data_IF_622950338415
#
_entry.id   IF_622950338415
#
_cell.length_a   1.000
_cell.length_b   1.000
_cell.length_c   1.000
_cell.angle_alpha   90.00
_cell.angle_beta   90.00
_cell.angle_gamma   90.00
#
_symmetry.space_group_name_H-M   'P 1'
#
loop_
_entity.id
_entity.type
_entity.pdbx_description
1 polymer ?
#
# COMPACT_ATOMS: atom_id res chain seq x y z
N UNK A 1 -33.78 -27.10 14.61
CA UNK A 1 -33.92 -25.56 14.88
C UNK A 1 -33.56 -24.71 13.94
N UNK A 2 -34.40 -24.87 12.84
CA UNK A 2 -33.44 -23.33 12.04
C UNK A 2 -33.66 -22.48 12.18
N UNK A 3 -32.44 -21.26 12.57
CA UNK A 3 -32.09 -20.01 12.89
C UNK A 3 -32.60 -19.01 11.29
N UNK A 4 -33.79 -19.23 10.72
CA UNK A 4 -33.78 -17.74 9.79
C UNK A 4 -34.09 -16.20 10.37
N UNK A 5 -33.16 -15.35 10.30
CA UNK A 5 -33.44 -14.27 10.50
C UNK A 5 -33.40 -13.58 9.46
N UNK A 6 -34.79 -13.11 9.36
CA UNK A 6 -35.07 -12.25 8.19
C UNK A 6 -34.35 -10.89 8.32
N UNK A 7 -33.23 -10.49 7.48
CA UNK A 7 -32.35 -9.39 7.69
C UNK A 7 -33.30 -8.20 6.90
N UNK A 8 -34.21 -7.40 7.36
CA UNK A 8 -34.22 -6.80 6.15
C UNK A 8 -33.18 -5.47 6.01
N UNK A 9 -33.45 -5.21 4.68
CA UNK A 9 -31.69 -4.42 4.19
C UNK A 9 -32.31 -2.75 4.18
N UNK A 10 -32.24 -2.52 5.64
CA UNK A 10 -32.39 -0.63 5.31
C UNK A 10 -30.74 -0.11 4.67
N UNK A 11 -31.07 0.27 3.94
CA UNK A 11 -29.98 1.01 3.09
C UNK A 11 -29.90 2.51 3.63
N UNK A 12 -29.08 2.51 4.70
CA UNK A 12 -28.78 3.64 5.50
C UNK A 12 -27.62 4.48 4.36
N UNK A 13 -28.40 6.03 3.94
CA UNK A 13 -27.67 6.85 3.64
C UNK A 13 -26.01 6.69 3.84
N UNK A 14 -25.26 6.44 3.11
CA UNK A 14 -23.91 6.52 4.09
C UNK A 14 -23.48 8.02 3.70
N UNK A 15 -23.87 8.43 5.12
CA UNK A 15 -23.00 10.32 5.10
C UNK A 15 -21.82 9.98 4.62
N UNK A 16 -20.75 10.75 3.86
CA UNK A 16 -19.39 10.72 3.37
C UNK A 16 -18.37 11.69 4.62
N UNK A 17 -18.49 10.31 5.55
CA UNK A 17 -17.30 11.07 6.40
C UNK A 17 -16.28 10.94 5.42
N UNK A 18 -15.31 12.48 6.00
CA UNK A 18 -13.95 12.60 5.01
C UNK A 18 -12.96 11.78 6.06
N UNK A 19 -12.56 10.53 5.33
CA UNK A 19 -11.58 9.52 5.84
C UNK A 19 -10.36 10.42 5.75
N UNK A 20 -9.45 10.06 7.20
CA UNK A 20 -8.62 10.66 7.05
C UNK A 20 -7.06 10.46 6.61
N UNK A 21 -7.01 11.03 5.30
CA UNK A 21 -5.90 10.42 4.55
C UNK A 21 -4.56 10.51 5.60
N UNK A 22 -3.52 9.72 4.77
CA UNK A 22 -2.21 9.54 4.72
C UNK A 22 -0.99 10.39 4.32
N UNK A 23 -1.90 11.54 3.77
CA UNK A 23 -0.90 12.82 3.70
C UNK A 23 -0.02 13.66 4.39
N UNK A 24 0.99 13.84 4.56
CA UNK A 24 1.45 15.25 5.52
C UNK A 24 0.30 16.49 5.28
N UNK A 25 0.02 17.03 6.52
CA UNK A 25 -0.79 18.14 6.96
C UNK A 25 -2.43 17.73 6.54
N UNK A 26 -2.55 16.68 6.39
CA UNK A 26 -3.82 15.97 5.63
C UNK A 26 -4.56 17.03 5.01
N UNK A 27 -4.18 16.64 4.02
CA UNK A 27 -4.31 17.56 2.95
C UNK A 27 -4.47 16.85 1.45
N UNK A 28 -5.45 16.07 1.12
CA UNK A 28 -5.98 15.45 -0.04
C UNK A 28 -7.17 15.51 -0.64
N UNK A 29 -7.46 15.02 -2.00
CA UNK A 29 -8.67 15.00 -2.84
C UNK A 29 -8.38 13.29 -3.25
N UNK A 30 -9.45 12.66 -2.82
CA UNK A 30 -9.24 11.45 -3.38
C UNK A 30 -8.17 10.55 -3.04
N UNK A 31 -7.98 10.44 -1.85
CA UNK A 31 -6.53 9.77 -1.55
C UNK A 31 -5.47 10.07 -2.35
N UNK A 32 -5.80 11.48 -3.56
CA UNK A 32 -4.15 11.82 -4.07
C UNK A 32 -3.77 13.09 -3.07
N UNK A 33 -2.63 13.78 -2.21
CA UNK A 33 -2.07 14.20 -1.73
C UNK A 33 -1.92 15.54 -2.28
N UNK A 34 -2.48 16.71 -2.09
CA UNK A 34 -2.33 17.92 -2.70
C UNK A 34 -0.43 18.90 -2.49
N UNK A 35 -0.62 19.37 -3.78
CA UNK A 35 0.90 20.38 -4.18
C UNK A 35 1.91 19.06 -3.45
N UNK A 36 2.29 18.00 -3.98
CA UNK A 36 3.27 17.13 -3.94
C UNK A 36 3.88 16.94 -1.86
N UNK A 37 2.53 16.96 -1.58
CA UNK A 37 2.95 16.63 -0.16
C UNK A 37 3.09 15.34 0.09
N UNK A 38 4.36 14.90 0.87
CA UNK A 38 4.65 13.43 0.65
C UNK A 38 3.74 13.06 1.95
N UNK A 39 3.86 11.15 1.70
CA UNK A 39 2.97 10.54 2.69
C UNK A 39 3.62 10.85 3.72
N UNK A 40 2.21 10.42 4.88
CA UNK A 40 2.41 10.27 6.17
C UNK A 40 2.90 9.25 7.02
N UNK A 41 4.31 9.38 7.44
CA UNK A 41 4.53 8.22 8.28
C UNK A 41 4.02 7.13 9.15
N UNK A 42 3.74 6.06 8.96
CA UNK A 42 4.95 5.24 8.01
C UNK A 42 3.98 4.79 6.87
N UNK A 43 3.21 5.81 6.23
CA UNK A 43 2.72 5.40 4.45
C UNK A 43 3.42 5.57 3.47
N UNK A 44 3.41 5.01 2.47
CA UNK A 44 4.29 5.35 0.97
C UNK A 44 2.97 5.11 -0.05
N UNK A 45 3.81 4.96 -1.25
CA UNK A 45 3.30 4.40 -2.68
C UNK A 45 2.37 5.20 -2.72
N UNK A 46 1.41 4.57 -4.08
CA UNK A 46 0.17 5.66 -4.65
C UNK A 46 -0.61 5.61 -4.01
N UNK A 47 -0.99 7.17 -3.49
CA UNK A 47 -2.03 7.54 -3.21
C UNK A 47 -1.92 7.46 -1.53
N UNK A 48 -0.69 6.87 -0.84
CA UNK A 48 0.00 6.96 0.64
C UNK A 48 -0.61 6.14 1.30
N UNK A 49 -1.68 4.66 0.31
CA UNK A 49 -2.23 3.69 0.88
C UNK A 49 -1.65 2.99 1.27
N UNK A 50 -0.18 2.78 1.57
CA UNK A 50 0.47 1.49 1.64
C UNK A 50 0.97 1.67 3.06
N UNK A 51 1.08 0.97 4.07
CA UNK A 51 1.73 1.13 5.30
C UNK A 51 3.25 0.26 5.14
N UNK A 52 4.23 0.85 5.13
CA UNK A 52 5.60 0.34 5.29
C UNK A 52 6.14 -0.44 6.60
N UNK A 53 6.44 -1.36 6.36
CA UNK A 53 6.25 -1.98 7.44
C UNK A 53 7.71 -2.51 7.80
N UNK A 54 8.45 -1.81 7.14
CA UNK A 54 10.34 -1.57 7.37
C UNK A 54 10.08 -0.07 8.52
N UNK A 55 9.43 0.65 8.50
CA UNK A 55 8.94 1.70 9.53
C UNK A 55 9.55 1.19 11.09
N UNK A 56 9.05 -0.31 11.42
CA UNK A 56 8.56 -0.72 12.69
C UNK A 56 9.99 -1.45 12.77
N UNK A 57 10.90 -1.51 11.95
CA UNK A 57 11.56 -2.60 12.61
C UNK A 57 12.86 -2.03 13.64
N UNK A 58 13.01 -3.25 14.36
CA UNK A 58 14.58 -3.11 14.44
C UNK A 58 15.88 -2.09 13.88
N UNK A 59 15.53 -1.10 12.84
CA UNK A 59 16.90 -1.40 12.11
C UNK A 59 18.00 -1.20 12.80
N UNK A 60 18.65 -1.87 12.23
CA UNK A 60 19.94 -1.94 12.01
C UNK A 60 20.73 -0.37 12.53
N UNK A 61 21.26 0.37 13.38
CA UNK A 61 21.23 1.69 13.09
C UNK A 61 21.93 2.22 11.67
N UNK A 62 22.73 1.65 11.24
CA UNK A 62 23.19 1.90 9.61
C UNK A 62 22.37 1.82 8.69
N UNK A 63 20.84 1.20 8.36
CA UNK A 63 20.31 1.28 7.75
C UNK A 63 18.87 2.14 7.94
N UNK A 64 19.15 3.54 8.63
CA UNK A 64 18.48 4.56 8.94
C UNK A 64 17.50 5.24 7.65
N UNK A 65 19.10 5.51 6.62
CA UNK A 65 18.84 6.02 5.29
C UNK A 65 17.34 5.46 4.94
N UNK A 66 17.43 4.11 4.83
CA UNK A 66 16.31 3.41 3.78
C UNK A 66 14.92 3.79 4.48
N UNK A 67 14.91 4.17 5.47
CA UNK A 67 13.31 4.42 6.22
C UNK A 67 13.06 5.58 6.64
N UNK A 68 14.40 6.45 6.64
CA UNK A 68 13.65 8.17 7.01
C UNK A 68 12.76 9.34 6.49
N UNK A 69 12.22 8.04 5.66
CA UNK A 69 11.18 9.16 4.49
C UNK A 69 11.69 10.07 4.26
N UNK A 70 13.14 10.67 3.80
CA UNK A 70 13.87 11.18 3.26
C UNK A 70 14.35 10.76 1.60
N UNK A 71 13.68 11.14 0.71
CA UNK A 71 14.25 10.29 -0.52
C UNK A 71 15.64 10.84 -1.34
N UNK A 72 16.23 12.07 -0.05
CA UNK A 72 17.19 13.02 -0.49
C UNK A 72 18.56 11.94 0.56
N UNK A 73 17.96 11.57 1.49
CA UNK A 73 18.97 10.84 1.94
C UNK A 73 19.07 9.74 1.70
N UNK A 74 20.89 9.78 1.02
CA UNK A 74 20.98 8.01 0.33
C UNK A 74 22.11 7.42 0.86
N UNK A 75 22.31 5.94 0.87
CA UNK A 75 23.65 5.23 1.36
C UNK A 75 24.54 5.78 0.85
N UNK A 76 25.50 6.26 1.92
CA UNK A 76 27.09 6.72 1.68
C UNK A 76 28.25 5.69 1.82
N UNK A 77 27.33 4.04 1.86
CA UNK A 77 28.60 3.21 2.04
C UNK A 77 28.26 2.22 1.18
N UNK A 78 29.65 1.51 1.33
CA UNK A 78 29.62 -0.12 -0.12
C UNK A 78 29.03 -1.01 0.73
N UNK A 79 27.80 -1.24 -0.24
CA UNK A 79 27.17 -2.62 0.65
C UNK A 79 26.80 -3.72 0.21
N UNK A 80 27.29 -4.88 -0.04
CA UNK A 80 27.07 -6.10 -0.28
C UNK A 80 26.01 -6.83 -0.34
N UNK A 81 24.88 -6.31 1.20
CA UNK A 81 23.93 -6.57 0.95
C UNK A 81 22.96 -5.76 2.61
N UNK A 82 22.03 -5.62 2.15
CA UNK A 82 20.88 -4.73 3.42
C UNK A 82 20.13 -5.97 4.21
N UNK A 83 20.02 -5.90 5.37
CA UNK A 83 18.97 -7.04 5.91
C UNK A 83 17.68 -6.33 6.89
N UNK A 84 16.91 -6.92 6.32
CA UNK A 84 15.96 -5.96 7.13
C UNK A 84 14.63 -6.87 7.94
N UNK A 85 15.17 -7.22 9.83
CA UNK A 85 14.64 -7.72 10.48
C UNK A 85 13.60 -7.35 10.93
N UNK A 86 12.24 -8.36 11.41
CA UNK A 86 11.10 -7.84 11.50
C UNK A 86 11.02 -8.46 13.05
N UNK A 87 10.34 -7.73 14.07
CA UNK A 87 9.52 -8.46 15.05
C UNK A 87 8.79 -9.55 15.20
N UNK A 88 7.56 -9.40 13.77
CA UNK A 88 7.06 -10.42 13.66
C UNK A 88 7.29 -10.84 12.58
N UNK A 89 6.66 -11.94 12.03
CA UNK A 89 6.80 -12.37 10.61
C UNK A 89 5.50 -11.37 9.40
N UNK A 90 5.37 -11.42 8.55
CA UNK A 90 4.99 -10.42 7.38
C UNK A 90 5.29 -11.00 6.10
N UNK A 91 3.61 -11.02 5.61
CA UNK A 91 3.71 -11.62 3.74
C UNK A 91 3.72 -10.67 3.34
N UNK A 92 5.35 -10.98 2.42
CA UNK A 92 5.80 -9.93 1.56
C UNK A 92 4.30 -10.14 -0.19
N UNK A 93 4.15 -8.75 -0.46
CA UNK A 93 3.36 -8.84 -0.93
C UNK A 93 4.42 -7.87 -2.20
N UNK A 94 5.17 -6.65 -1.71
CA UNK A 94 5.87 -5.82 -2.97
C UNK A 94 6.76 -5.09 -2.00
N UNK A 95 7.78 -4.79 -3.04
CA UNK A 95 9.13 -3.50 -2.31
C UNK A 95 8.98 -2.20 -3.00
N UNK A 96 9.20 -1.29 -2.22
CA UNK A 96 9.12 0.37 -3.63
C UNK A 96 10.80 0.63 -3.36
N UNK A 97 11.70 0.77 -3.83
CA UNK A 97 13.02 1.21 -4.09
C UNK A 97 13.26 2.67 -4.76
N UNK A 98 13.72 3.96 -3.62
CA UNK A 98 13.83 5.15 -4.25
C UNK A 98 15.33 5.07 -4.65
N UNK A 99 15.92 5.12 -5.60
CA UNK A 99 17.57 5.19 -5.90
C UNK A 99 17.75 7.20 -6.05
N UNK A 100 19.31 7.00 -5.72
CA UNK A 100 19.89 8.43 -6.35
C UNK A 100 19.41 8.61 -7.49
N UNK A 101 19.72 9.40 -7.71
CA UNK A 101 20.06 10.09 -9.36
C UNK A 101 21.10 9.78 -10.00
N UNK A 102 20.75 8.50 -11.02
CA UNK A 102 21.52 7.78 -11.67
C UNK A 102 21.83 8.05 -13.00
N UNK A 103 23.10 8.27 -13.56
CA UNK A 103 23.67 8.27 -14.58
C UNK A 103 23.21 7.31 -15.55
N UNK A 104 22.84 7.95 -17.14
CA UNK A 104 22.13 6.98 -17.87
C UNK A 104 23.31 5.45 -18.24
N UNK A 105 24.46 5.80 -17.91
CA UNK A 105 25.53 4.76 -18.10
C UNK A 105 25.41 3.94 -16.58
N UNK A 106 24.56 4.42 -15.54
CA UNK A 106 24.67 3.19 -14.37
C UNK A 106 23.03 2.82 -13.91
N UNK A 107 22.08 3.35 -14.95
CA UNK A 107 20.70 3.23 -14.75
C UNK A 107 20.22 1.67 -14.60
N UNK A 108 21.17 0.73 -15.56
CA UNK A 108 21.20 -0.56 -15.48
C UNK A 108 21.28 -1.47 -13.92
N UNK A 109 21.90 -0.58 -12.74
CA UNK A 109 22.70 -0.84 -11.81
C UNK A 109 21.37 -1.35 -11.15
N UNK A 110 19.84 -0.75 -11.14
CA UNK A 110 18.69 -1.12 -10.41
C UNK A 110 18.13 -2.28 -11.03
N UNK A 111 18.93 -3.07 -11.69
CA UNK A 111 18.29 -3.96 -12.53
C UNK A 111 19.23 -5.19 -11.60
N UNK A 112 20.44 -4.94 -11.07
CA UNK A 112 21.24 -5.82 -10.91
C UNK A 112 20.85 -6.07 -9.13
N UNK A 113 19.60 -6.52 -8.70
CA UNK A 113 19.20 -6.61 -7.26
C UNK A 113 18.61 -8.01 -7.33
N UNK A 114 18.90 -8.14 -6.08
CA UNK A 114 18.24 -10.04 -5.56
C UNK A 114 17.66 -9.60 -4.01
N UNK A 115 16.60 -10.12 -4.20
CA UNK A 115 16.00 -10.55 -3.09
C UNK A 115 15.73 -11.68 -2.71
N UNK A 116 16.15 -11.83 -1.42
CA UNK A 116 15.46 -13.28 -0.51
C UNK A 116 15.18 -12.89 0.69
N UNK A 117 14.64 -14.24 1.31
CA UNK A 117 13.24 -13.86 2.31
C UNK A 117 13.92 -15.37 3.16
N UNK A 118 13.86 -14.69 4.50
CA UNK A 118 14.25 -16.08 5.59
C UNK A 118 12.83 -16.58 5.61
N UNK A 119 12.47 -18.20 5.43
CA UNK A 119 11.25 -19.02 5.57
C UNK A 119 11.35 -19.99 5.97
N UNK A 120 10.65 -20.09 7.54
CA UNK A 120 11.27 -21.74 8.61
C UNK A 120 12.99 -21.67 8.33
N UNK A 121 13.39 -20.31 8.80
CA UNK A 121 14.87 -20.80 8.76
C UNK A 121 15.58 -20.93 7.57
N UNK A 122 15.54 -20.70 6.43
CA UNK A 122 16.45 -21.33 4.99
C UNK A 122 15.91 -19.97 4.23
N UNK A 123 16.75 -19.65 3.85
CA UNK A 123 17.08 -18.28 2.18
C UNK A 123 16.34 -18.63 1.69
N UNK A 124 15.55 -18.35 0.68
CA UNK A 124 14.37 -18.33 -0.32
C UNK A 124 14.71 -17.37 -1.27
N UNK A 125 15.35 -17.54 -2.38
CA UNK A 125 14.89 -15.84 -3.08
C UNK A 125 13.46 -16.28 -4.32
N UNK A 126 13.22 -14.44 -4.38
CA UNK A 126 12.47 -14.33 -4.82
C UNK A 126 11.67 -14.80 -5.99
N UNK A 127 10.76 -15.80 -6.07
CA UNK A 127 10.62 -16.31 -7.11
C UNK A 127 9.82 -16.09 -8.46
N UNK A 128 10.04 -15.76 -9.78
CA UNK A 128 9.88 -14.77 -10.52
C UNK A 128 9.89 -13.79 -10.26
N UNK A 129 11.37 -13.28 -9.73
CA UNK A 129 11.03 -11.46 -9.54
C UNK A 129 10.93 -10.83 -11.14
N UNK A 130 10.03 -9.70 -10.45
CA UNK A 130 10.16 -8.65 -11.31
C UNK A 130 10.42 -7.23 -10.89
N UNK A 131 10.86 -6.46 -11.74
CA UNK A 131 11.30 -4.95 -11.57
C UNK A 131 10.32 -4.19 -12.24
N UNK A 132 9.66 -3.51 -12.12
CA UNK A 132 9.16 -2.06 -12.60
C UNK A 132 9.14 -0.91 -12.23
N UNK A 133 9.50 -0.07 -12.94
CA UNK A 133 10.26 1.69 -13.08
C UNK A 133 9.13 1.90 -13.21
N UNK A 134 8.80 2.51 -11.87
CA UNK A 134 7.46 3.84 -11.97
C UNK A 134 8.29 5.28 -12.59
N UNK A 135 9.63 5.27 -12.19
CA UNK A 135 9.99 6.63 -13.00
C UNK A 135 11.63 6.54 -12.78
N UNK A 136 12.10 7.43 -13.55
CA UNK A 136 13.90 7.43 -13.26
C UNK A 136 14.74 7.15 -12.02
N UNK A 137 13.83 7.21 -10.52
CA UNK A 137 14.42 7.17 -9.83
C UNK A 137 13.52 5.89 -9.05
N UNK A 138 12.49 5.38 -9.45
CA UNK A 138 11.30 4.69 -8.49
C UNK A 138 11.25 3.35 -8.82
N UNK A 139 11.21 2.17 -8.24
CA UNK A 139 11.37 0.96 -9.00
C UNK A 139 10.47 -0.24 -7.46
N UNK A 140 10.03 -0.66 -8.00
CA UNK A 140 8.29 -1.62 -7.84
C UNK A 140 9.18 -3.55 -7.49
N UNK A 141 9.14 -3.93 -6.53
CA UNK A 141 10.08 -5.07 -6.77
C UNK A 141 8.55 -5.87 -6.35
N UNK A 142 8.97 -7.32 -7.35
CA UNK A 142 7.55 -7.98 -7.16
C UNK A 142 8.27 -9.56 -7.01
N UNK A 143 7.37 -10.50 -6.31
CA UNK A 143 8.05 -11.89 -6.79
C UNK A 143 6.04 -12.56 -7.09
N UNK A 144 6.49 -13.99 -7.69
CA UNK A 144 5.62 -14.69 -8.91
C UNK A 144 4.90 -15.01 -6.90
N UNK A 145 5.65 -15.49 -6.27
CA UNK A 145 5.33 -16.22 -4.86
C UNK A 145 5.17 -15.39 -3.39
N UNK A 146 4.06 -15.07 -2.94
CA UNK A 146 4.13 -14.61 -1.43
C UNK A 146 4.79 -15.50 -0.53
N UNK A 147 5.50 -14.38 0.36
CA UNK A 147 6.55 -15.26 1.44
C UNK A 147 6.54 -15.03 2.71
N UNK A 148 5.90 -15.92 3.62
CA UNK A 148 5.52 -15.54 5.35
C UNK A 148 7.34 -15.19 5.26
N UNK A 149 7.77 -14.36 6.60
CA UNK A 149 8.83 -14.08 6.65
C UNK A 149 9.69 -13.01 7.49
N UNK A 150 10.11 -13.42 8.84
CA UNK A 150 10.69 -12.08 9.64
C UNK A 150 12.10 -11.28 9.16
N UNK A 151 12.81 -11.91 8.12
CA UNK A 151 13.47 -11.01 7.74
C UNK A 151 13.65 -11.21 5.86
N UNK A 152 14.33 -9.92 5.19
CA UNK A 152 13.94 -9.72 3.90
C UNK A 152 15.80 -9.23 3.82
N UNK A 153 16.27 -9.60 2.79
CA UNK A 153 17.69 -9.42 2.39
C UNK A 153 17.35 -9.23 1.05
N UNK A 154 18.45 -7.93 0.83
CA UNK A 154 18.50 -6.98 -0.30
C UNK A 154 20.18 -7.39 -0.65
N UNK A 155 20.68 -7.56 -1.89
CA UNK A 155 22.16 -7.87 -2.65
C UNK A 155 21.94 -7.07 -3.82
N UNK A 156 22.74 -6.73 -4.15
CA UNK A 156 23.01 -6.02 -5.60
C UNK A 156 24.12 -5.27 -5.96
N UNK A 157 24.87 -4.26 -7.10
CA UNK A 157 25.05 -3.47 -7.02
C UNK A 157 24.68 -2.24 -7.14
N UNK A 158 23.33 -2.01 -6.76
CA UNK A 158 22.90 -0.88 -6.65
C UNK A 158 22.66 -0.32 -4.95
N UNK A 159 22.84 -1.42 -4.16
CA UNK A 159 22.58 -1.05 -3.07
C UNK A 159 23.29 0.33 -2.51
N UNK A 160 24.27 0.79 -3.01
CA UNK A 160 25.21 1.64 -2.94
C UNK A 160 24.42 3.47 -3.49
N UNK A 161 23.39 3.03 -3.84
CA UNK A 161 22.28 4.02 -4.71
C UNK A 161 21.18 4.26 -4.20
N UNK A 162 20.98 3.50 -3.44
CA UNK A 162 19.56 3.53 -2.29
C UNK A 162 19.15 4.35 -1.46
N UNK A 163 17.84 4.95 -1.70
CA UNK A 163 17.86 6.37 -0.59
C UNK A 163 16.56 5.83 0.28
N UNK A 164 15.72 5.05 -0.45
CA UNK A 164 14.36 4.52 0.68
C UNK A 164 14.16 3.01 0.23
N UNK A 165 13.74 2.38 0.86
CA UNK A 165 13.25 0.89 0.85
C UNK A 165 11.69 0.68 1.63
N UNK A 166 10.95 0.74 1.08
CA UNK A 166 9.66 0.94 1.66
C UNK A 166 9.09 -1.38 1.60
N UNK A 167 9.07 -1.64 2.19
CA UNK A 167 8.03 -2.86 1.78
C UNK A 167 7.05 -3.03 2.31
N UNK A 168 5.73 -3.44 1.39
CA UNK A 168 4.51 -3.42 1.68
C UNK A 168 4.10 -4.29 2.75
N UNK A 169 3.11 -3.70 3.69
CA UNK A 169 2.13 -4.43 4.92
C UNK A 169 0.82 -4.54 4.14
N UNK A 170 0.64 -4.00 3.02
CA UNK A 170 -0.74 -3.87 2.13
C UNK A 170 -1.26 -2.84 2.53
N UNK A 171 -2.19 -2.94 1.76
CA UNK A 171 -3.04 -1.18 2.46
C UNK A 171 -4.65 -1.74 3.06
N UNK A 172 -4.92 -0.22 3.99
CA UNK A 172 -5.64 -0.59 5.02
C UNK A 172 -7.41 -0.79 3.97
N UNK A 173 -7.82 -2.55 3.96
CA UNK A 173 -8.89 -2.39 3.44
C UNK A 173 -10.31 -1.87 4.16
N UNK A 174 -10.14 -2.66 4.94
CA UNK A 174 -11.59 -1.69 5.91
C UNK A 174 -12.28 -0.29 6.20
N UNK A 175 -10.79 0.50 5.35
CA UNK A 175 -10.48 1.44 5.42
C UNK A 175 -12.63 2.22 4.73
N UNK A 176 -13.36 2.93 4.70
CA UNK A 176 -14.55 3.75 4.01
C UNK A 176 -15.35 2.27 3.43
N UNK A 177 -15.13 1.41 4.68
CA UNK A 177 -16.15 0.07 3.84
C UNK A 177 -17.35 0.21 4.55
N UNK A 178 -18.64 -0.45 3.65
CA UNK A 178 -19.26 -0.96 4.25
C UNK A 178 -19.38 -1.68 5.55
N UNK A 179 -19.91 -1.29 6.78
CA UNK A 179 -20.40 -2.23 8.52
C UNK A 179 -21.39 -2.20 8.51
N UNK A 180 -21.34 -3.46 9.75
CA UNK A 180 -22.89 -3.92 10.46
C UNK A 180 -22.21 -3.95 11.35
N UNK A 181 -23.07 -3.16 12.38
CA UNK A 181 -23.01 -3.43 13.83
C UNK A 181 -24.65 -3.95 14.64
N UNK A 182 -24.37 -4.35 15.84
CA UNK A 182 -25.68 -4.42 16.20
C UNK A 182 -25.54 -4.30 17.81
N UNK A 183 -26.18 -3.44 18.64
CA UNK A 183 -26.63 -2.19 18.41
C UNK A 183 -26.44 -1.57 17.45
N UNK A 184 -27.31 -0.82 16.23
CA UNK A 184 -26.76 0.13 15.41
C UNK A 184 -26.40 1.69 16.27
N UNK A 185 -25.42 2.03 15.98
CA UNK A 185 -24.33 2.77 16.95
C UNK A 185 -23.97 3.91 15.69
N UNK A 186 -24.36 5.26 15.50
CA UNK A 186 -23.66 6.11 14.94
C UNK A 186 -21.84 6.21 14.79
N UNK A 187 -21.30 5.55 16.25
CA UNK A 187 -20.34 5.95 16.74
C UNK A 187 -19.45 4.80 15.82
N UNK A 188 -20.17 3.52 15.27
CA UNK A 188 -20.05 2.49 14.89
C UNK A 188 -19.05 2.91 13.38
N UNK A 189 -19.17 3.95 12.26
CA UNK A 189 -18.61 4.22 11.19
C UNK A 189 -16.65 4.67 11.49
N UNK A 190 -16.92 5.01 13.16
CA UNK A 190 -15.57 5.67 13.44
C UNK A 190 -14.34 4.71 13.37
N UNK A 191 -14.61 3.29 13.64
CA UNK A 191 -13.76 2.35 14.22
C UNK A 191 -12.98 2.07 13.07
N UNK A 192 -13.18 2.62 11.63
CA UNK A 192 -12.39 1.92 10.41
C UNK A 192 -12.18 3.31 9.49
N UNK A 193 -11.93 4.41 10.29
CA UNK A 193 -12.08 6.10 10.07
C UNK A 193 -10.19 6.15 9.93
N UNK A 194 -9.34 5.49 10.28
CA UNK A 194 -7.73 5.93 10.91
C UNK A 194 -7.55 6.65 11.62
N UNK A 195 -8.92 7.16 12.85
CA UNK A 195 -8.61 7.84 13.81
C UNK A 195 -9.22 7.18 15.11
N UNK A 196 -7.48 6.85 15.89
CA UNK A 196 -7.42 5.68 16.66
C UNK A 196 -8.55 6.87 18.52
N UNK A 197 -8.91 8.16 18.28
CA UNK A 197 -9.03 8.33 19.37
C UNK A 197 -10.55 8.21 19.72
N UNK A 198 -11.31 7.82 18.78
CA UNK A 198 -12.93 7.25 18.99
C UNK A 198 -13.07 5.72 19.19
N UNK A 199 -13.55 5.27 19.72
CA UNK A 199 -14.13 4.11 20.65
C UNK A 199 -15.19 3.76 20.44
N UNK A 200 -15.69 2.86 19.78
CA UNK A 200 -16.97 1.29 20.26
C UNK A 200 -16.62 0.83 21.35
N UNK A 201 -17.64 1.16 22.09
CA UNK A 201 -17.84 0.34 23.13
C UNK A 201 -19.19 0.17 23.15
N UNK A 202 -19.85 -1.45 23.60
CA UNK A 202 -21.12 -1.75 23.83
C UNK A 202 -21.16 -2.38 25.08
N UNK A 203 -22.61 -2.65 25.61
CA UNK A 203 -22.17 -2.90 27.45
C UNK A 203 -22.53 -4.47 27.03
N UNK A 204 -22.70 -5.41 27.71
CA UNK A 204 -22.96 -7.01 27.51
C UNK A 204 -24.41 -7.04 27.93
N UNK A 205 -25.36 -5.75 28.45
CA UNK A 205 -26.84 -5.84 28.51
C UNK A 205 -27.51 -5.61 27.13
N UNK A 206 -26.75 -4.95 26.16
CA UNK A 206 -27.31 -4.40 25.13
C UNK A 206 -27.24 -5.88 23.60
N UNK A 207 -27.44 -7.02 24.25
CA UNK A 207 -28.10 -7.81 23.26
C UNK A 207 -26.67 -8.27 22.83
N UNK A 208 -26.77 -9.43 21.21
CA UNK A 208 -25.29 -10.24 20.80
C UNK A 208 -24.91 -9.06 20.00
N UNK A 209 -23.54 -8.15 20.58
CA UNK A 209 -22.59 -7.44 20.33
C UNK A 209 -22.20 -8.00 19.47
N UNK A 210 -22.14 -7.54 18.22
CA UNK A 210 -21.21 -7.46 16.28
C UNK A 210 -20.34 -6.58 16.29
N UNK A 211 -19.73 -5.98 15.61
CA UNK A 211 -19.42 -5.58 14.71
C UNK A 211 -18.59 -6.21 13.73
N UNK A 212 -19.04 -6.08 11.95
CA UNK A 212 -18.24 -6.81 11.15
C UNK A 212 -18.37 -5.84 9.75
N UNK A 213 -17.26 -5.59 9.20
CA UNK A 213 -16.78 -5.31 7.86
C UNK A 213 -17.11 -5.73 6.78
N UNK A 214 -17.20 -5.44 5.50
CA UNK A 214 -17.65 -6.15 4.48
C UNK A 214 -16.10 -6.13 3.17
N UNK A 215 -15.31 -6.79 3.06
CA UNK A 215 -14.30 -6.55 2.08
C UNK A 215 -14.53 -7.20 0.68
N UNK A 216 -14.32 -6.69 -0.37
CA UNK A 216 -14.03 -6.94 -1.96
C UNK A 216 -13.92 -8.39 -1.80
N UNK A 217 -14.38 -9.13 -3.17
CA UNK A 217 -13.85 -10.78 -3.93
C UNK A 217 -12.68 -10.33 -3.66
N UNK A 218 -11.88 -9.06 -4.63
CA UNK A 218 -10.73 -8.71 -5.76
C UNK A 218 -9.43 -8.72 -4.94
N UNK A 219 -9.43 -8.69 -3.66
CA UNK A 219 -8.43 -8.54 -2.88
C UNK A 219 -8.16 -9.70 -2.21
N UNK A 220 -7.01 -9.72 -1.13
CA UNK A 220 -6.58 -10.66 -0.41
C UNK A 220 -6.49 -10.07 1.24
N UNK A 221 -6.45 -10.86 2.21
CA UNK A 221 -5.86 -10.01 3.45
C UNK A 221 -4.37 -11.14 3.54
N UNK A 222 -3.58 -9.93 4.72
CA UNK A 222 -2.67 -9.92 4.90
C UNK A 222 -2.19 -10.34 6.38
N UNK A 223 -2.73 -9.63 7.08
CA UNK A 223 -3.01 -8.74 8.80
C UNK A 223 -3.97 -7.82 8.88
N UNK A 224 -4.37 -8.22 10.21
CA UNK A 224 -5.05 -7.44 11.07
C UNK A 224 -4.78 -6.81 11.94
N UNK A 225 -4.78 -5.43 12.29
CA UNK A 225 -4.93 -4.57 13.41
C UNK A 225 -6.03 -4.54 14.53
N UNK A 226 -6.11 -5.08 15.80
CA UNK A 226 -7.42 -4.29 16.27
C UNK A 226 -6.81 -3.00 17.29
N UNK A 227 -7.05 -2.26 17.54
CA UNK A 227 -6.62 -1.29 18.42
C UNK A 227 -8.03 -0.99 19.51
N UNK A 228 -7.83 -1.86 20.92
CA UNK A 228 -7.88 -1.65 21.67
C UNK A 228 -8.19 -0.45 22.72
N UNK A 229 -9.57 0.26 23.25
CA UNK A 229 -8.97 1.13 24.29
C UNK A 229 -9.00 0.53 25.87
N UNK A 230 -8.22 1.18 26.27
CA UNK A 230 -7.82 1.46 27.84
C UNK A 230 -8.71 1.91 28.49
N UNK A 231 -10.20 0.94 28.66
CA UNK A 231 -10.98 1.51 29.71
C UNK A 231 -11.52 0.81 30.71
N UNK A 232 -10.70 -0.14 31.49
CA UNK A 232 -10.55 -0.75 32.59
C UNK A 232 -11.44 -1.99 32.34
N UNK A 233 -11.96 -2.22 31.04
CA UNK A 233 -12.61 -3.65 30.95
C UNK A 233 -12.50 -4.31 30.22
N UNK A 234 -13.01 -5.32 30.46
CA UNK A 234 -12.56 -6.63 30.36
C UNK A 234 -12.56 -7.66 28.46
N UNK A 235 -11.98 -6.57 28.25
CA UNK A 235 -11.96 -6.74 26.83
C UNK A 235 -11.91 -8.43 26.05
N UNK A 236 -12.71 -9.73 26.12
CA UNK A 236 -12.80 -11.16 24.94
C UNK A 236 -13.20 -10.96 24.09
N UNK A 237 -12.78 -10.79 22.69
CA UNK A 237 -13.95 -10.72 21.84
C UNK A 237 -13.63 -11.83 20.59
N UNK A 238 -14.24 -12.48 19.67
CA UNK A 238 -13.75 -13.29 19.05
C UNK A 238 -13.49 -12.62 17.59
N UNK A 239 -12.73 -12.99 16.89
CA UNK A 239 -12.40 -12.58 15.41
C UNK A 239 -12.81 -13.86 14.41
N UNK A 240 -14.01 -14.00 13.78
CA UNK A 240 -14.84 -14.70 12.87
C UNK A 240 -14.23 -14.14 11.37
N UNK A 241 -13.81 -14.93 10.62
CA UNK A 241 -13.49 -14.82 9.14
C UNK A 241 -15.13 -15.26 8.23
N UNK A 242 -15.37 -15.09 7.49
CA UNK A 242 -16.64 -15.66 6.80
C UNK A 242 -16.26 -15.27 5.43
N UNK A 243 -17.33 -16.10 4.90
CA UNK A 243 -17.62 -15.91 3.50
C UNK A 243 -18.89 -14.71 2.75
N UNK A 244 -19.21 -14.99 1.43
CA UNK A 244 -20.63 -14.70 1.18
C UNK A 244 -22.19 -14.87 1.55
N UNK A 245 -21.48 -16.27 2.00
CA UNK A 245 -22.58 -17.48 2.57
C UNK A 245 -22.46 -17.43 4.36
N UNK A 246 -22.16 -16.47 4.65
CA UNK A 246 -21.92 -16.20 6.50
C UNK A 246 -21.51 -17.77 7.38
N UNK A 247 -20.69 -18.17 5.95
CA UNK A 247 -19.95 -19.59 6.93
C UNK A 247 -18.30 -19.27 6.96
N UNK A 248 -17.93 -19.98 8.56
CA UNK A 248 -16.27 -19.60 9.04
C UNK A 248 -16.12 -20.28 8.01
N UNK A 249 -15.00 -20.02 7.39
CA UNK A 249 -13.57 -20.18 6.63
C UNK A 249 -12.67 -20.34 7.37
N UNK A 250 -12.42 -20.11 8.65
CA UNK A 250 -11.27 -20.33 9.05
C UNK A 250 -11.39 -20.61 10.83
N UNK A 251 -10.45 -21.15 11.48
CA UNK A 251 -10.78 -20.73 13.48
C UNK A 251 -11.07 -19.43 13.44
N UNK A 252 -12.26 -19.03 14.16
CA UNK A 252 -11.84 -18.01 14.86
C UNK A 252 -10.92 -17.96 15.75
N UNK A 253 -10.54 -16.28 16.00
CA UNK A 253 -9.40 -15.90 17.19
C UNK A 253 -9.76 -15.33 17.91
N UNK A 254 -9.25 -15.87 18.99
CA UNK A 254 -9.69 -15.17 20.37
C UNK A 254 -8.87 -13.63 20.85
N UNK A 255 -9.01 -12.70 20.98
CA UNK A 255 -8.39 -11.72 21.35
C UNK A 255 -8.76 -11.53 22.84
N UNK A 256 -7.92 -11.41 23.54
CA UNK A 256 -7.96 -11.50 24.90
C UNK A 256 -7.11 -10.46 25.12
N UNK A 257 -7.22 -9.11 26.07
CA UNK A 257 -7.02 -8.51 26.59
C UNK A 257 -6.89 -8.29 28.12
N UNK A 258 -6.20 -8.73 28.87
CA UNK A 258 -6.21 -8.48 30.41
C UNK A 258 -5.46 -7.17 31.27
N UNK A 259 -4.55 -6.33 29.72
CA UNK A 259 -3.23 -5.48 30.85
C UNK A 259 -4.05 -3.89 30.71
N UNK A 260 -4.26 -2.83 31.62
CA UNK A 260 -4.24 -1.91 31.90
C UNK A 260 -3.15 -0.78 31.39
N UNK A 261 -3.02 -1.09 29.92
CA UNK A 261 -2.20 -0.26 28.65
C UNK A 261 -3.31 0.94 28.40
N UNK A 262 -2.42 2.01 28.01
CA UNK A 262 -3.55 3.16 27.20
C UNK A 262 -3.94 2.45 25.94
N UNK A 263 -3.27 1.77 25.55
CA UNK A 263 -3.85 1.10 23.56
C UNK A 263 -3.42 0.19 23.78
N UNK A 264 -3.92 -0.95 23.12
CA UNK A 264 -2.94 -2.46 23.11
C UNK A 264 -3.22 -2.71 21.43
N UNK A 265 -2.81 -3.04 21.29
CA UNK A 265 -2.65 -3.42 19.46
C UNK A 265 -2.46 -4.77 19.19
N UNK A 266 -3.38 -5.59 18.99
CA UNK A 266 -3.26 -7.08 18.38
C UNK A 266 -2.78 -6.76 16.78
N UNK A 267 -2.19 -7.54 16.40
CA UNK A 267 -1.07 -7.80 15.45
C UNK A 267 -1.94 -9.55 14.99
N UNK A 268 -2.71 -9.45 14.14
CA UNK A 268 -3.02 -10.75 13.91
C UNK A 268 -2.52 -11.26 12.20
N UNK A 269 -1.26 -12.31 12.24
CA UNK A 269 -0.89 -12.29 10.64
C UNK A 269 -1.26 -13.48 10.48
N UNK A 270 -1.63 -13.83 9.09
CA UNK A 270 -2.30 -14.55 8.58
C UNK A 270 -1.16 -15.43 7.71
N UNK A 271 -1.24 -17.11 7.96
CA UNK A 271 -0.46 -17.87 7.67
C UNK A 271 -0.29 -17.55 5.86
N UNK A 272 -1.76 -17.50 5.67
CA UNK A 272 -1.45 -17.17 4.02
C UNK A 272 -2.88 -16.53 3.42
N UNK A 273 -2.75 -15.62 2.20
CA UNK A 273 -3.98 -15.04 1.91
C UNK A 273 -5.23 -15.25 1.94
N UNK A 274 -6.03 -14.70 2.40
CA UNK A 274 -7.74 -15.23 2.38
C UNK A 274 -8.41 -14.13 1.83
N UNK A 275 -9.49 -14.63 0.62
CA UNK A 275 -10.23 -14.03 0.03
C UNK A 275 -11.52 -14.32 1.27
N UNK A 276 -11.34 -13.44 2.79
CA UNK A 276 -12.52 -13.46 3.52
C UNK A 276 -12.98 -12.13 2.95
N UNK A 277 -14.08 -12.21 3.12
CA UNK A 277 -15.39 -11.49 2.90
C UNK A 277 -16.09 -10.71 4.00
N UNK A 278 -16.00 -11.41 4.68
CA UNK A 278 -16.82 -10.63 5.94
C UNK A 278 -15.55 -11.07 7.38
N UNK A 279 -15.50 -9.85 7.79
CA UNK A 279 -14.36 -9.97 9.34
C UNK A 279 -15.64 -9.35 10.59
N UNK A 280 -15.91 -10.32 11.36
CA UNK A 280 -16.75 -9.80 12.24
C UNK A 280 -16.08 -10.27 13.72
N UNK A 281 -16.27 -9.39 14.44
CA UNK A 281 -16.09 -8.97 15.53
C UNK A 281 -17.22 -9.62 16.94
N UNK A 282 -17.27 -10.39 17.19
CA UNK A 282 -17.81 -10.79 18.24
C UNK A 282 -17.56 -10.81 19.88
N UNK A 283 -18.53 -10.51 21.09
CA UNK A 283 -18.20 -10.71 22.24
C UNK A 283 -17.34 -12.91 22.16
N UNK A 284 -16.79 -12.39 23.42
CA UNK A 284 -16.79 -14.37 23.71
C UNK A 284 -17.31 -14.68 24.92
N UNK A 285 -17.29 -13.67 25.74
CA UNK A 285 -18.03 -14.08 27.04
C UNK A 285 -19.55 -13.57 27.13
N UNK A 286 -20.41 -14.00 27.70
CA UNK A 286 -21.88 -12.92 27.92
C UNK A 286 -21.58 -11.82 28.63
N UNK A 287 -20.50 -11.53 29.63
CA UNK A 287 -20.30 -10.58 30.92
C UNK A 287 -19.69 -9.66 29.87
N UNK A 288 -18.71 -9.46 29.38
CA UNK A 288 -17.34 -9.20 28.35
C UNK A 288 -18.32 -7.63 27.40
N UNK A 289 -17.59 -6.52 27.66
CA UNK A 289 -18.29 -5.44 26.66
C UNK A 289 -17.82 -5.97 25.26
N UNK A 290 -18.09 -5.64 23.60
CA UNK A 290 -17.33 -4.94 23.15
C UNK A 290 -16.88 -3.49 22.70
N UNK A 291 -15.22 -3.88 23.13
CA UNK A 291 -14.75 -1.99 23.23
C UNK A 291 -13.19 -2.20 22.10
N UNK A 292 -13.18 -1.47 21.15
CA UNK A 292 -12.06 -1.46 20.27
C UNK A 292 -12.24 -0.04 19.50
N UNK A 293 -11.34 0.80 19.24
CA UNK A 293 -11.26 1.90 18.64
C UNK A 293 -10.92 1.99 17.33
N UNK A 294 -9.62 0.75 16.48
CA UNK A 294 -10.35 0.61 15.09
C UNK A 294 -9.73 -0.51 14.81
N UNK A 295 -9.86 -1.45 13.64
CA UNK A 295 -10.36 -1.91 12.84
C UNK A 295 -9.65 -2.13 11.51
N UNK A 296 -8.02 -2.28 11.67
CA UNK A 296 -7.40 -2.51 10.35
C UNK A 296 -7.23 -3.49 9.84
N UNK A 297 -7.57 -3.47 8.50
CA UNK A 297 -7.35 -5.07 7.78
C UNK A 297 -6.29 -4.84 6.74
N UNK A 298 -5.34 -5.15 6.46
CA UNK A 298 -4.21 -4.63 5.86
C UNK A 298 -4.31 -6.30 4.78
N UNK A 299 -4.45 -5.70 3.19
CA UNK A 299 -4.03 -6.57 2.29
C UNK A 299 -4.02 -5.80 0.83
N UNK A 300 -4.27 -6.82 -0.13
CA UNK A 300 -3.55 -6.34 -1.41
C UNK A 300 -4.64 -6.50 -2.72
N UNK A 301 -4.92 -6.09 -3.41
CA UNK A 301 -5.99 -6.04 -4.35
C UNK A 301 -5.45 -7.06 -5.22
N UNK A 302 -6.25 -8.31 -6.13
CA UNK A 302 -5.83 -9.37 -6.84
C UNK A 302 -5.24 -8.29 -8.00
N UNK A 303 -4.80 -9.34 -8.71
CA UNK A 303 -3.83 -8.96 -10.00
C UNK A 303 -5.45 -8.48 -10.98
N UNK A 304 -5.55 -7.49 -11.74
CA UNK A 304 -6.35 -7.19 -12.49
C UNK A 304 -6.82 -5.82 -12.08
N UNK A 305 -6.94 -5.50 -10.90
CA UNK A 305 -7.52 -4.97 -9.66
C UNK A 305 -6.93 -3.92 -9.56
N UNK A 306 -6.96 -2.56 -9.06
CA UNK A 306 -6.56 -1.25 -8.21
C UNK A 306 -7.30 -0.34 -7.83
N UNK A 307 -7.05 0.33 -7.29
CA UNK A 307 -7.57 1.66 -6.70
C UNK A 307 -7.60 1.42 -4.72
N UNK A 308 -8.04 2.67 -4.04
CA UNK A 308 -8.16 2.21 -2.65
C UNK A 308 -9.44 1.59 -2.07
N UNK A 309 -10.41 1.26 -3.15
CA UNK A 309 -11.06 0.02 -3.32
C UNK A 309 -11.08 -1.21 -3.72
N UNK A 310 -9.73 -1.33 -4.76
CA UNK A 310 -9.66 -2.56 -5.20
C UNK A 310 -10.52 -3.01 -6.25
N UNK A 311 -11.67 -1.61 -6.43
CA UNK A 311 -12.85 -1.51 -7.41
C UNK A 311 -12.81 -1.61 -9.03
N UNK A 312 -11.58 -0.68 -8.91
CA UNK A 312 -11.33 -0.40 -10.29
C UNK A 312 -10.49 -1.67 -11.09
N UNK A 313 -11.21 -1.79 -12.20
CA UNK A 313 -10.51 -2.72 -13.43
C UNK A 313 -9.60 -2.05 -14.63
N UNK A 314 -8.33 -2.35 -15.12
CA UNK A 314 -7.33 -1.48 -16.15
C UNK A 314 -7.93 -2.78 -17.30
N UNK A 315 -9.04 -2.60 -18.38
CA UNK A 315 -9.48 -3.71 -19.36
C UNK A 315 -8.51 -3.61 -20.43
N UNK A 316 -7.20 -2.45 -20.64
CA UNK A 316 -6.99 -2.18 -21.69
C UNK A 316 -5.07 -2.52 -21.73
N UNK A 317 -4.78 -2.93 -20.63
CA UNK A 317 -3.33 -3.82 -20.44
C UNK A 317 -3.67 -5.37 -21.29
N UNK A 318 -2.30 -4.89 -22.28
CA UNK A 318 -2.33 -6.20 -23.04
C UNK A 318 -1.72 -7.05 -21.99
N UNK A 319 -0.57 -7.22 -21.85
CA UNK A 319 0.03 -8.03 -20.93
C UNK A 319 -0.07 -8.02 -19.53
N UNK A 320 -1.27 -7.71 -18.34
CA UNK A 320 -1.52 -7.26 -17.08
C UNK A 320 -1.33 -5.86 -16.45
N UNK A 321 -2.52 -5.81 -15.30
CA UNK A 321 -2.61 -4.52 -14.85
C UNK A 321 -1.59 -5.04 -13.79
N UNK A 322 -1.34 -3.43 -12.94
CA UNK A 322 -0.54 -3.09 -11.99
C UNK A 322 -1.26 -3.10 -10.89
N UNK A 323 -1.55 -3.90 -10.22
CA UNK A 323 -2.89 -4.35 -8.69
C UNK A 323 -2.18 -2.66 -7.62
N UNK A 324 -1.03 -2.01 -7.52
CA UNK A 324 -0.53 -1.31 -6.91
C UNK A 324 -1.30 0.29 -7.43
N UNK A 325 -1.30 0.26 -8.40
CA UNK A 325 -1.37 2.13 -9.12
C UNK A 325 -2.60 1.88 -10.46
N UNK A 326 -2.93 0.65 -10.89
CA UNK A 326 -3.17 0.53 -12.39
C UNK A 326 -2.57 1.00 -13.56
N UNK A 327 -1.43 1.40 -13.45
CA UNK A 327 -0.67 1.26 -14.57
C UNK A 327 0.02 -0.27 -15.56
N UNK A 328 -0.24 0.33 -16.67
CA UNK A 328 0.18 -1.19 -17.61
C UNK A 328 1.57 -1.32 -17.30
N UNK A 329 2.27 -2.37 -18.04
CA UNK A 329 3.24 -2.55 -17.89
C UNK A 329 3.89 -3.34 -18.99
N UNK A 330 4.75 -3.27 -19.97
CA UNK A 330 5.14 -4.01 -21.06
C UNK A 330 6.76 -4.67 -19.97
N UNK A 331 6.69 -6.19 -20.37
CA UNK A 331 7.99 -6.60 -20.30
C UNK A 331 9.00 -6.74 -21.54
N UNK A 332 10.13 -6.15 -21.04
CA UNK A 332 11.22 -6.26 -22.04
C UNK A 332 11.76 -7.67 -22.47
N UNK A 333 11.80 -7.48 -23.56
CA UNK A 333 12.36 -9.10 -23.78
C UNK A 333 13.89 -10.00 -23.47
N UNK A 334 14.62 -8.95 -22.96
CA UNK A 334 16.18 -9.01 -22.32
C UNK A 334 16.22 -9.30 -20.65
N UNK A 335 14.99 -8.63 -19.79
CA UNK A 335 14.97 -8.69 -18.59
C UNK A 335 13.78 -8.71 -17.71
N UNK A 336 13.80 -8.85 -16.93
CA UNK A 336 12.56 -8.81 -15.90
C UNK A 336 11.75 -7.92 -15.75
N UNK A 337 12.34 -6.61 -16.15
CA UNK A 337 12.05 -5.76 -16.02
C UNK A 337 10.84 -5.38 -17.06
N UNK A 338 10.04 -4.22 -16.53
CA UNK A 338 8.18 -4.13 -16.79
C UNK A 338 8.39 -2.71 -16.95
N UNK A 339 8.36 -1.72 -18.22
CA UNK A 339 8.17 -0.04 -18.34
C UNK A 339 6.99 0.11 -18.37
N UNK A 340 6.68 1.44 -18.08
CA UNK A 340 5.02 1.84 -18.67
C UNK A 340 5.15 1.84 -20.28
N UNK A 341 3.88 1.54 -20.71
CA UNK A 341 3.65 1.87 -22.11
C UNK A 341 4.02 3.00 -22.22
N UNK A 342 4.95 3.27 -23.68
CA UNK A 342 5.32 5.18 -23.96
C UNK A 342 4.12 5.50 -24.36
N UNK A 343 3.49 6.52 -23.77
CA UNK A 343 2.29 7.57 -24.05
C UNK A 343 2.72 8.29 -25.43
N UNK A 344 3.49 9.59 -25.12
CA UNK A 344 3.85 10.18 -25.83
C UNK A 344 5.03 10.14 -26.89
N UNK A 345 4.94 9.05 -27.59
CA UNK A 345 5.67 8.62 -28.76
C UNK A 345 4.92 8.41 -30.04
N UNK A 346 5.29 9.58 -31.10
CA UNK A 346 5.04 9.55 -32.41
C UNK A 346 5.00 7.89 -33.51
N UNK A 347 5.84 7.32 -32.43
CA UNK A 347 5.90 6.03 -33.29
C UNK A 347 5.59 4.89 -32.07
N UNK A 348 5.73 3.68 -32.35
CA UNK A 348 5.32 2.60 -31.30
C UNK A 348 6.57 2.41 -30.57
N UNK A 349 6.74 2.53 -29.51
CA UNK A 349 7.86 2.03 -28.73
C UNK A 349 8.68 1.31 -29.26
N UNK A 350 10.30 1.07 -29.14
CA UNK A 350 10.70 -0.43 -29.18
C UNK A 350 10.67 -1.63 -28.29
N UNK A 351 10.93 -2.55 -28.38
CA UNK A 351 10.83 -3.74 -27.75
C UNK A 351 11.35 -3.42 -26.23
N UNK A 352 11.92 -2.50 -25.85
CA UNK A 352 13.02 -2.37 -24.48
C UNK A 352 12.24 -0.89 -23.67
N UNK A 353 11.17 -0.61 -24.38
CA UNK A 353 9.67 0.66 -23.59
C UNK A 353 10.08 1.70 -23.87
N UNK A 354 11.48 1.89 -25.17
CA UNK A 354 11.94 3.51 -25.35
C UNK A 354 11.13 3.68 -26.89
N UNK A 355 11.06 5.53 -26.94
CA UNK A 355 10.75 6.13 -27.87
C UNK A 355 12.26 5.81 -28.93
N UNK A 356 11.53 5.56 -30.34
CA UNK A 356 13.28 5.59 -31.16
C UNK A 356 13.24 6.79 -31.64
N UNK A 357 12.35 7.77 -31.68
CA UNK A 357 12.25 9.14 -31.76
C UNK A 357 11.68 9.76 -30.52
N UNK A 358 12.06 11.44 -30.79
CA UNK A 358 11.58 12.36 -30.06
C UNK A 358 10.08 12.16 -29.55
N UNK A 359 9.78 12.24 -28.58
CA UNK A 359 8.41 12.51 -28.00
C UNK A 359 7.49 13.65 -28.75
N UNK A 360 6.47 13.08 -28.75
CA UNK A 360 5.44 14.03 -28.99
C UNK A 360 5.25 15.58 -28.03
N UNK A 361 5.27 16.83 -28.54
CA UNK A 361 5.00 17.76 -27.85
C UNK A 361 4.22 17.71 -26.42
N UNK A 362 4.38 18.26 -25.42
CA UNK A 362 4.27 17.93 -24.03
C UNK A 362 4.50 16.67 -23.21
N UNK A 363 5.98 16.03 -23.91
CA UNK A 363 5.96 15.01 -23.46
C UNK A 363 7.46 14.90 -23.16
N UNK A 364 8.07 14.09 -22.28
CA UNK A 364 9.58 14.03 -22.46
C UNK A 364 9.74 12.23 -21.44
N UNK A 365 11.33 12.28 -21.64
CA UNK A 365 12.00 11.24 -20.74
C UNK A 365 12.02 10.28 -21.84
N UNK A 366 13.00 9.13 -21.78
CA UNK A 366 13.60 8.25 -22.62
C UNK A 366 12.50 7.32 -23.71
N UNK A 367 11.01 7.17 -22.63
CA UNK A 367 9.99 6.36 -23.10
C UNK A 367 8.76 7.46 -23.49
N UNK A 368 9.04 8.72 -23.04
CA UNK A 368 7.92 9.57 -23.62
C UNK A 368 6.65 9.36 -22.76
N UNK A 369 7.34 9.47 -21.45
CA UNK A 369 5.86 9.01 -20.57
C UNK A 369 5.87 10.20 -19.19
N UNK A 370 6.64 11.02 -19.21
CA UNK A 370 6.50 12.20 -18.47
C UNK A 370 6.41 13.31 -19.02
N UNK A 371 5.03 13.67 -18.72
CA UNK A 371 4.58 15.02 -19.04
C UNK A 371 5.38 16.17 -18.82
N UNK A 372 5.91 16.98 -19.88
CA UNK A 372 6.12 18.30 -18.97
C UNK A 372 5.35 19.17 -17.99
N UNK A 373 5.85 19.15 -16.67
CA UNK A 373 4.94 19.37 -15.80
C UNK A 373 5.24 21.19 -15.76
N UNK A 374 4.74 22.48 -15.51
CA UNK A 374 4.74 23.86 -15.39
C UNK A 374 5.29 24.13 -17.09
N UNK A 375 5.58 23.90 -17.79
CA UNK A 375 5.56 24.60 -19.31
C UNK A 375 4.30 24.83 -19.21
N UNK A 376 4.16 26.01 -20.22
CA UNK A 376 2.40 27.17 -20.11
C UNK A 376 1.81 26.15 -20.76
N UNK A 377 0.29 26.26 -20.40
CA UNK A 377 -0.68 25.46 -20.75
C UNK A 377 -0.92 25.45 -22.69
N UNK A 378 -0.36 26.59 -23.09
CA UNK A 378 -1.04 26.66 -24.61
C UNK A 378 0.52 26.30 -25.51
N UNK A 379 1.91 26.46 -24.81
CA UNK A 379 2.78 26.01 -25.43
C UNK A 379 3.79 24.95 -24.22
N UNK A 380 2.99 23.45 -24.16
CA UNK A 380 3.54 22.84 -23.51
C UNK A 380 4.87 22.09 -24.13
N UNK A 381 6.40 22.77 -24.81
CA UNK A 381 7.33 22.81 -25.43
C UNK A 381 8.43 22.29 -24.02
N UNK A 382 8.88 21.14 -23.65
CA UNK A 382 10.22 21.22 -22.87
C UNK A 382 11.56 20.34 -24.34
N UNK A 383 12.40 20.07 -23.16
CA UNK A 383 13.65 19.57 -24.12
C UNK A 383 13.19 18.47 -23.94
N UNK A 384 13.30 17.42 -24.73
CA UNK A 384 12.54 16.03 -24.57
C UNK A 384 13.57 15.23 -23.77
N UNK A 385 14.96 15.98 -23.23
CA UNK A 385 15.27 14.65 -22.74
C UNK A 385 15.69 15.11 -21.50
N UNK A 386 15.48 16.29 -20.79
CA UNK A 386 15.65 17.02 -19.37
C UNK A 386 14.19 17.39 -18.90
N UNK A 387 13.26 17.59 -19.80
CA UNK A 387 12.43 18.20 -19.00
C UNK A 387 12.33 19.47 -19.09
N UNK A 388 13.08 20.28 -19.22
CA UNK A 388 13.25 21.92 -18.82
C UNK A 388 12.50 22.52 -20.18
N UNK A 389 12.00 23.51 -19.76
CA UNK A 389 10.89 24.08 -20.82
C UNK A 389 11.55 25.33 -21.36
N UNK A 390 11.66 25.11 -23.02
CA UNK A 390 11.79 26.19 -23.12
C UNK A 390 12.36 27.87 -23.12
N UNK A 391 11.77 28.43 -23.66
CA UNK A 391 11.92 30.14 -23.59
C UNK A 391 10.28 30.37 -22.29
N UNK A 392 10.40 30.67 -21.88
CA UNK A 392 9.62 31.34 -20.78
C UNK A 392 8.73 32.23 -21.23
N UNK A 393 7.65 32.94 -21.52
CA UNK A 393 6.99 34.16 -21.13
C UNK A 393 7.52 35.17 -20.68
N UNK A 394 7.60 36.28 -21.08
CA UNK A 394 8.52 37.44 -20.14
C UNK A 394 7.32 37.51 -18.81
N UNK A 395 7.99 37.47 -17.84
CA UNK A 395 7.83 37.56 -16.13
C UNK A 395 7.78 36.50 -15.47
N UNK A 396 8.07 35.48 -16.55
CA UNK A 396 8.39 33.67 -15.92
C UNK A 396 9.98 33.54 -15.93
N UNK A 397 10.50 33.01 -15.17
CA UNK A 397 12.24 32.75 -15.33
C UNK A 397 11.91 31.00 -14.56
N UNK A 398 13.50 30.96 -15.29
CA UNK A 398 13.85 29.10 -14.60
C UNK A 398 13.69 27.76 -15.52
N UNK A 399 14.09 26.86 -15.55
CA UNK A 399 14.04 25.90 -16.40
C UNK A 399 12.47 25.06 -16.31
N UNK A 400 11.67 25.46 -15.14
CA UNK A 400 9.93 25.03 -15.06
C UNK A 400 9.49 26.45 -14.97
N UNK A 401 9.53 27.68 -16.02
CA UNK A 401 8.47 28.75 -15.59
C UNK A 401 7.56 29.22 -14.95
N UNK A 402 8.39 29.03 -13.73
CA UNK A 402 7.36 29.81 -12.40
C UNK A 402 7.97 31.24 -12.56
N UNK A 403 6.69 31.92 -12.10
CA UNK A 403 6.33 33.31 -11.76
C UNK A 403 6.63 33.78 -10.77
#
# INVERSE_FOLDING_TARGET
MDWYVWILALSLYSIGYSSQCNCELYDCFDGVCRRGAPCKKPYFGYRCQYFNVAADMHANRKLKFTTDHDSQTCSNGSFSQLWFDFDDKHIFSFAEIVFKDLPLTYAYKKYDLQLQFLVNNVETNCDGMQIREVDSKTAIILCSKKYLTSMITLAGSSLDYICEFYISGGRNLAKDREFKSSPVNRLTAKVIDGNYTTCYTLKSEEGYPFFSVQIPLNVFTQSLKVHIASNGVFNQMILRFLNQTGHEIRPSHAIKDFKWKIMTVYNIILDDTIPAQTYMLTRNVTNSALSFCELEIFGDCLEGYYGSACDAVSFDCVNKTNGIDGTCYVTTRDYPVMRKPCQGCPLKCNDVGLCSVSCTMGYNGPACNEICRDCHIEDPTCDKVTGQCGDCLPGWYGGSCLS
#
